data_IF_056420590898
#
_entry.id   IF_056420590898
#
_cell.length_a   1.000
_cell.length_b   1.000
_cell.length_c   1.000
_cell.angle_alpha   90.00
_cell.angle_beta   90.00
_cell.angle_gamma   90.00
#
_symmetry.space_group_name_H-M   'P 1'
#
loop_
_entity.id
_entity.type
_entity.pdbx_description
1 polymer ?
#
# COMPACT_ATOMS: atom_id res chain seq x y z
N UNK A 1 -21.04 10.27 -27.02
CA UNK A 1 -19.44 10.09 -26.19
C UNK A 1 -19.05 8.39 -26.93
N UNK A 2 -18.51 7.79 -27.14
CA UNK A 2 -17.91 6.25 -27.45
C UNK A 2 -17.83 5.84 -25.37
N UNK A 3 -18.15 4.66 -25.59
CA UNK A 3 -17.57 4.25 -24.15
C UNK A 3 -16.27 3.56 -23.86
N UNK A 4 -15.63 4.05 -23.17
CA UNK A 4 -14.48 4.15 -23.55
C UNK A 4 -13.74 2.84 -22.84
N UNK A 5 -14.47 2.32 -22.04
CA UNK A 5 -14.05 0.95 -21.19
C UNK A 5 -15.10 -0.09 -22.12
N UNK A 6 -15.98 0.04 -23.19
CA UNK A 6 -16.80 -1.22 -23.71
C UNK A 6 -15.65 -2.20 -23.79
N UNK A 7 -14.42 -2.34 -24.49
CA UNK A 7 -13.67 -3.46 -24.33
C UNK A 7 -13.69 -4.28 -23.30
N UNK A 8 -13.34 -3.54 -21.96
CA UNK A 8 -12.84 -4.47 -20.66
C UNK A 8 -14.13 -4.80 -20.25
N UNK A 9 -15.52 -4.38 -20.12
CA UNK A 9 -16.52 -4.54 -20.05
C UNK A 9 -16.54 -5.83 -20.95
N UNK A 10 -16.32 -6.34 -22.43
CA UNK A 10 -17.12 -7.24 -23.51
C UNK A 10 -15.95 -8.24 -23.15
N UNK A 11 -14.95 -7.98 -22.28
CA UNK A 11 -13.93 -9.23 -21.86
C UNK A 11 -14.15 -9.80 -20.57
N UNK A 12 -14.62 -9.07 -19.68
CA UNK A 12 -15.27 -9.50 -18.47
C UNK A 12 -14.40 -8.66 -17.13
N UNK A 13 -13.09 -7.80 -17.47
CA UNK A 13 -12.58 -7.16 -17.14
C UNK A 13 -12.86 -6.07 -16.78
N UNK A 14 -14.08 -6.22 -16.14
CA UNK A 14 -14.97 -4.69 -15.56
C UNK A 14 -16.17 -5.09 -15.48
N UNK A 15 -16.54 -5.73 -14.13
CA UNK A 15 -17.56 -6.10 -13.71
C UNK A 15 -18.68 -4.91 -13.03
N UNK A 16 -18.18 -3.93 -12.27
CA UNK A 16 -19.64 -3.08 -11.85
C UNK A 16 -19.24 -2.17 -12.66
N UNK A 17 -20.64 -1.25 -12.66
CA UNK A 17 -20.68 -0.01 -13.36
C UNK A 17 -19.76 0.89 -12.55
N UNK A 18 -19.43 1.92 -13.44
CA UNK A 18 -18.78 3.54 -13.03
C UNK A 18 -19.62 3.79 -11.72
N UNK A 19 -19.30 4.22 -10.72
CA UNK A 19 -19.95 4.89 -9.95
C UNK A 19 -20.92 6.20 -10.25
N UNK A 20 -21.47 6.55 -9.89
CA UNK A 20 -22.14 8.16 -10.23
C UNK A 20 -21.25 9.70 -9.48
N UNK A 21 -20.82 9.40 -8.19
CA UNK A 21 -19.86 10.67 -7.94
C UNK A 21 -19.01 10.60 -8.47
N UNK A 22 -18.81 11.74 -9.04
CA UNK A 22 -17.71 12.32 -10.40
C UNK A 22 -16.18 12.38 -9.78
N UNK A 23 -15.92 12.29 -8.94
CA UNK A 23 -14.67 12.21 -8.07
C UNK A 23 -14.28 10.37 -8.01
N UNK A 24 -15.23 9.35 -7.14
CA UNK A 24 -14.78 8.00 -7.48
C UNK A 24 -14.65 7.52 -8.83
N UNK A 25 -15.34 8.55 -9.60
CA UNK A 25 -15.62 7.74 -10.90
C UNK A 25 -14.60 8.45 -11.62
N UNK A 26 -13.91 9.36 -12.05
CA UNK A 26 -12.66 9.99 -12.00
C UNK A 26 -11.29 8.94 -11.71
N UNK A 27 -11.50 8.84 -10.14
CA UNK A 27 -10.36 7.89 -9.61
C UNK A 27 -10.75 6.44 -10.40
N UNK A 28 -11.86 5.56 -11.07
CA UNK A 28 -11.95 3.86 -11.18
C UNK A 28 -11.21 4.54 -12.33
N UNK A 29 -11.97 4.97 -13.42
CA UNK A 29 -11.34 5.43 -14.78
C UNK A 29 -9.93 5.60 -15.17
N UNK A 30 -9.32 6.59 -14.11
CA UNK A 30 -7.81 6.51 -13.90
C UNK A 30 -7.15 5.61 -13.07
N UNK A 31 -7.91 4.32 -12.25
CA UNK A 31 -7.19 3.03 -12.20
C UNK A 31 -7.30 1.74 -13.72
N UNK A 32 -8.24 2.03 -14.14
CA UNK A 32 -8.69 1.17 -15.29
C UNK A 32 -7.57 1.41 -16.50
N UNK A 33 -7.25 2.56 -16.63
CA UNK A 33 -6.03 3.26 -17.69
C UNK A 33 -4.66 3.07 -17.48
N UNK A 34 -4.62 3.03 -16.02
CA UNK A 34 -3.03 3.68 -15.63
C UNK A 34 -2.52 2.51 -14.42
N UNK A 35 -3.57 1.83 -13.70
CA UNK A 35 -3.09 1.00 -13.19
C UNK A 35 -3.08 1.09 -11.41
N UNK A 36 -3.52 2.75 -11.39
CA UNK A 36 -3.19 3.52 -9.91
C UNK A 36 -4.21 4.59 -9.70
N UNK A 37 -4.20 5.09 -8.64
CA UNK A 37 -4.71 6.38 -8.43
C UNK A 37 -3.97 6.91 -7.19
N UNK A 38 -4.01 8.25 -7.18
CA UNK A 38 -3.27 8.99 -6.22
C UNK A 38 -4.26 10.05 -5.60
N UNK A 39 -4.36 9.57 -4.02
CA UNK A 39 -5.56 10.47 -3.26
C UNK A 39 -5.09 11.10 -2.74
N UNK A 40 -5.12 12.56 -3.10
CA UNK A 40 -3.76 13.76 -2.25
C UNK A 40 -4.88 14.03 -1.13
N UNK A 41 -4.28 14.73 0.34
CA UNK A 41 -4.95 15.04 1.21
C UNK A 41 -6.19 14.31 2.14
N UNK A 42 -6.08 12.87 2.07
CA UNK A 42 -7.12 11.85 2.33
C UNK A 42 -6.80 11.58 4.26
N UNK A 43 -6.08 12.58 4.54
CA UNK A 43 -5.96 12.49 6.10
C UNK A 43 -5.81 13.76 6.42
N UNK A 44 -5.72 14.22 7.49
CA UNK A 44 -5.15 15.74 8.28
C UNK A 44 -3.60 15.15 8.76
N UNK A 45 -3.14 16.44 8.76
CA UNK A 45 -2.31 17.01 9.53
C UNK A 45 -1.93 16.48 10.69
N UNK A 46 -2.98 16.85 11.79
CA UNK A 46 -2.75 15.86 13.19
C UNK A 46 -2.81 14.52 13.09
N UNK A 47 -3.45 13.94 11.87
CA UNK A 47 -3.51 12.72 12.01
C UNK A 47 -2.25 12.28 11.38
N UNK A 48 -1.51 12.60 10.48
CA UNK A 48 -0.32 11.94 10.21
C UNK A 48 0.93 12.09 11.34
N UNK A 49 0.84 13.11 12.23
CA UNK A 49 1.56 13.35 13.77
C UNK A 49 1.18 12.32 14.21
N UNK A 50 -0.39 12.21 14.48
CA UNK A 50 -0.44 10.80 15.21
C UNK A 50 -0.13 9.71 14.92
N UNK A 51 0.27 9.29 13.32
CA UNK A 51 0.63 8.15 12.93
C UNK A 51 1.97 8.20 13.16
N UNK A 52 3.11 9.11 12.94
CA UNK A 52 4.44 9.09 12.74
C UNK A 52 4.56 8.86 14.54
N UNK A 53 4.21 9.81 15.58
CA UNK A 53 4.12 9.24 16.78
C UNK A 53 3.72 8.01 17.38
N UNK A 54 3.11 7.40 16.78
CA UNK A 54 2.50 5.34 17.07
C UNK A 54 3.99 4.93 16.38
N UNK A 55 3.73 5.08 15.32
CA UNK A 55 5.54 4.25 14.62
C UNK A 55 6.59 4.88 15.20
N UNK A 56 7.13 6.10 15.77
CA UNK A 56 7.93 6.54 16.34
C UNK A 56 7.84 5.20 18.15
N UNK A 57 6.94 5.34 18.63
CA UNK A 57 6.84 4.19 19.86
C UNK A 57 6.69 3.16 19.42
N UNK A 58 6.35 2.60 18.52
CA UNK A 58 6.41 0.96 18.18
C UNK A 58 7.77 0.78 17.64
N UNK A 59 8.70 1.65 17.06
CA UNK A 59 10.14 1.41 16.75
C UNK A 59 10.93 1.40 17.65
N UNK A 60 10.76 1.82 18.82
CA UNK A 60 11.83 2.08 20.41
C UNK A 60 12.84 2.55 19.82
N UNK A 61 13.93 2.23 20.84
CA UNK A 61 15.02 2.32 20.47
C UNK A 61 16.01 1.97 19.73
N UNK A 62 15.40 0.60 18.84
CA UNK A 62 16.49 -0.30 18.24
C UNK A 62 15.88 -1.19 17.37
N UNK A 63 14.97 -0.61 16.74
CA UNK A 63 14.22 -1.25 15.35
C UNK A 63 14.99 -2.42 14.66
N UNK A 64 13.91 -3.70 14.20
CA UNK A 64 14.64 -4.33 13.55
C UNK A 64 14.74 -4.01 12.06
N UNK A 65 15.75 -4.24 11.02
CA UNK A 65 16.05 -4.00 9.96
C UNK A 65 15.78 -4.93 9.24
N UNK A 66 15.06 -4.90 7.61
CA UNK A 66 14.80 -6.02 6.94
C UNK A 66 16.06 -7.27 7.01
N UNK A 67 15.64 -8.43 6.81
CA UNK A 67 16.23 -9.67 6.42
C UNK A 67 16.97 -9.86 5.30
N UNK A 68 16.52 -9.29 3.84
CA UNK A 68 16.70 -10.06 3.06
C UNK A 68 16.63 -8.36 1.66
N UNK A 69 17.01 -8.23 0.80
CA UNK A 69 17.47 -7.59 -0.56
C UNK A 69 15.76 -6.93 -0.79
N UNK A 70 14.54 -7.50 -0.82
CA UNK A 70 13.39 -7.44 -1.14
C UNK A 70 12.85 -6.73 0.60
N UNK A 71 13.41 -7.08 1.92
CA UNK A 71 12.27 -6.01 2.68
C UNK A 71 13.80 -4.91 2.83
N UNK A 72 15.11 -4.91 2.34
CA UNK A 72 15.99 -3.60 2.29
C UNK A 72 16.69 -3.54 4.01
N UNK A 73 17.88 -4.04 3.88
CA UNK A 73 19.00 -3.92 4.83
C UNK A 73 19.23 -2.81 5.84
N UNK A 74 18.39 -1.41 5.25
CA UNK A 74 18.54 -0.08 6.06
C UNK A 74 16.74 0.32 5.85
N UNK A 75 16.51 -1.03 6.19
CA UNK A 75 14.75 -0.70 6.23
C UNK A 75 14.19 -0.87 7.32
N UNK A 76 13.25 -0.35 8.08
CA UNK A 76 12.48 -0.91 9.29
C UNK A 76 11.11 -0.99 8.99
N UNK A 77 10.47 -1.79 9.59
CA UNK A 77 8.84 -2.58 9.49
C UNK A 77 8.55 -3.00 10.40
N UNK A 78 7.54 -2.30 10.88
CA UNK A 78 6.53 -2.97 11.90
C UNK A 78 5.33 -3.56 11.44
N UNK A 79 5.48 -5.08 11.20
CA UNK A 79 4.30 -5.72 10.79
C UNK A 79 3.45 -6.16 11.69
N UNK A 80 1.90 -6.71 11.06
CA UNK A 80 1.14 -6.96 11.94
C UNK A 80 0.53 -5.88 12.66
N UNK A 81 0.68 -4.83 12.24
CA UNK A 81 -0.08 -3.30 12.55
C UNK A 81 -1.08 -3.40 13.63
N UNK A 82 -2.17 -4.32 13.04
CA UNK A 82 -3.72 -4.57 13.62
C UNK A 82 -3.59 -5.02 15.15
N UNK A 83 -2.42 -5.42 15.39
CA UNK A 83 -2.35 -6.47 16.79
C UNK A 83 -1.83 -5.63 17.50
N UNK A 84 -1.44 -4.75 17.32
CA UNK A 84 -0.38 -3.67 17.89
C UNK A 84 -0.77 -2.50 18.35
N UNK A 85 -1.54 -1.58 17.38
CA UNK A 85 -2.56 -0.73 17.40
C UNK A 85 -3.48 -0.11 16.74
N UNK A 86 -4.75 0.63 17.43
CA UNK A 86 -5.90 0.63 16.62
C UNK A 86 -5.54 2.61 16.33
N UNK A 87 -4.46 3.16 15.80
CA UNK A 87 -4.15 4.33 15.61
C UNK A 87 -4.40 4.02 13.97
N UNK A 88 -3.72 3.54 12.94
CA UNK A 88 -4.31 2.89 11.90
C UNK A 88 -4.76 2.44 11.11
N UNK A 89 -6.29 1.82 11.72
CA UNK A 89 -7.47 1.29 11.33
C UNK A 89 -8.41 2.45 10.26
N UNK A 90 -8.42 3.76 10.88
CA UNK A 90 -8.97 5.08 10.08
C UNK A 90 -8.26 4.90 8.70
N UNK A 91 -7.13 4.38 8.44
CA UNK A 91 -6.35 4.26 7.11
C UNK A 91 -7.22 3.14 5.95
N UNK A 92 -7.07 2.23 6.81
CA UNK A 92 -7.50 1.13 6.25
C UNK A 92 -9.11 1.03 5.74
N UNK A 93 -9.77 2.04 6.22
CA UNK A 93 -11.42 1.99 5.90
C UNK A 93 -11.57 3.57 5.57
N UNK A 94 -10.66 4.53 5.05
CA UNK A 94 -11.06 5.47 4.35
C UNK A 94 -12.17 5.45 3.38
N UNK A 95 -13.22 6.55 3.19
CA UNK A 95 -14.46 5.84 2.12
C UNK A 95 -14.03 5.81 0.37
N UNK A 96 -13.08 6.60 0.21
CA UNK A 96 -12.56 6.42 -1.50
C UNK A 96 -11.38 5.42 -1.41
N UNK A 97 -10.54 4.73 -0.43
CA UNK A 97 -10.55 3.05 -0.39
C UNK A 97 -11.44 2.48 -1.04
N UNK A 98 -12.36 2.86 0.34
CA UNK A 98 -13.32 1.38 0.01
C UNK A 98 -13.97 0.96 -1.01
N UNK A 99 -14.49 2.56 -1.73
CA UNK A 99 -15.00 2.62 -2.96
C UNK A 99 -14.34 2.39 -4.23
N UNK A 100 -13.12 2.09 -3.82
CA UNK A 100 -12.15 2.04 -4.81
C UNK A 100 -12.00 -0.07 -4.50
N UNK A 101 -11.90 -0.48 -3.81
CA UNK A 101 -11.77 -2.11 -3.54
C UNK A 101 -13.03 -2.30 -3.87
N UNK A 102 -14.67 -1.93 -3.52
CA UNK A 102 -15.60 -2.51 -3.94
C UNK A 102 -15.85 -2.98 -5.57
N UNK A 103 -15.33 -1.76 -6.17
CA UNK A 103 -15.07 -1.51 -7.38
C UNK A 103 -14.52 -2.48 -8.48
N UNK A 104 -13.49 -2.73 -7.90
CA UNK A 104 -11.93 -3.57 -8.87
C UNK A 104 -12.13 -5.11 -7.79
N UNK A 105 -12.28 -5.22 -6.34
CA UNK A 105 -12.66 -6.72 -5.83
C UNK A 105 -13.67 -7.53 -5.49
N UNK A 106 -14.12 -8.52 -5.08
CA UNK A 106 -14.57 -9.50 -5.16
C UNK A 106 -14.81 -8.82 -3.73
N UNK A 107 -16.95 -9.05 -3.30
CA UNK A 107 -17.17 -8.40 -2.02
C UNK A 107 -16.77 -9.92 -0.79
N UNK A 108 -16.07 -9.30 0.70
CA UNK A 108 -15.99 -9.88 1.08
C UNK A 108 -14.10 -10.03 1.82
N UNK A 109 -13.61 -9.06 0.27
CA UNK A 109 -12.06 -8.38 0.87
C UNK A 109 -11.68 -8.51 2.04
N UNK A 110 -10.24 -8.74 2.72
CA UNK A 110 -9.15 -9.06 3.57
C UNK A 110 -8.48 -8.33 3.44
N UNK A 111 -8.35 -7.94 4.77
CA UNK A 111 -6.32 -7.25 5.13
C UNK A 111 -5.72 -8.28 5.06
N UNK A 112 -4.35 -8.84 4.09
CA UNK A 112 -3.62 -10.12 3.90
C UNK A 112 -1.82 -9.56 4.49
N UNK A 113 -2.14 -8.59 4.78
CA UNK A 113 -0.81 -7.59 5.35
C UNK A 113 -1.45 -6.01 5.77
N UNK A 114 -0.84 -5.73 7.02
CA UNK A 114 -0.73 -4.36 7.31
C UNK A 114 0.38 -4.04 8.23
N UNK A 115 1.65 -3.27 7.72
CA UNK A 115 2.85 -2.74 8.10
C UNK A 115 2.94 -1.48 7.78
N UNK A 116 4.07 -0.90 8.41
CA UNK A 116 5.04 0.05 8.08
C UNK A 116 6.03 0.07 7.30
N UNK A 117 6.29 0.88 6.20
CA UNK A 117 7.78 0.86 5.77
C UNK A 117 8.52 2.03 6.18
N UNK A 118 9.54 1.79 6.43
CA UNK A 118 10.39 3.22 6.82
C UNK A 118 11.57 3.13 5.81
N UNK A 119 11.74 3.54 5.37
CA UNK A 119 13.32 3.69 4.13
C UNK A 119 14.18 4.67 4.70
N UNK A 120 15.52 4.27 5.11
CA UNK A 120 16.24 4.87 5.76
C UNK A 120 16.70 5.46 4.59
N UNK A 121 17.93 6.58 4.68
CA UNK A 121 18.65 6.80 3.73
C UNK A 121 20.22 5.94 3.52
N UNK A 122 20.13 6.16 2.10
CA UNK A 122 21.79 4.97 1.96
C UNK A 122 20.79 3.50 1.31
N UNK A 123 19.57 3.39 1.58
CA UNK A 123 18.88 2.04 1.10
C UNK A 123 18.93 1.70 -0.44
N UNK A 124 19.46 0.39 -0.71
CA UNK A 124 18.87 0.48 -2.17
C UNK A 124 17.89 0.29 -2.63
N UNK A 125 17.28 0.51 -4.28
CA UNK A 125 16.18 0.77 -4.48
C UNK A 125 15.24 -0.92 -4.65
N UNK A 126 14.32 -0.78 -4.55
CA UNK A 126 13.94 -3.17 -4.38
C UNK A 126 13.57 -3.14 -6.19
N UNK A 127 13.91 -4.04 -7.04
CA UNK A 127 13.34 -4.52 -8.05
C UNK A 127 12.12 -4.17 -8.44
N UNK A 128 11.92 -3.95 -10.10
CA UNK A 128 10.59 -3.69 -10.25
C UNK A 128 9.91 -5.50 -10.30
N UNK A 129 8.52 -5.33 -9.39
CA UNK A 129 7.95 -6.50 -9.18
C UNK A 129 6.69 -5.72 -9.67
N UNK A 130 5.61 -6.65 -9.11
CA UNK A 130 3.85 -6.79 -8.81
C UNK A 130 3.45 -7.27 -7.37
N UNK A 131 2.62 -7.03 -6.97
CA UNK A 131 2.57 -7.38 -5.80
C UNK A 131 1.79 -8.93 -5.54
N UNK A 132 0.92 -9.08 -6.43
CA UNK A 132 0.47 -10.77 -7.39
C UNK A 132 1.03 -11.68 -7.70
N UNK A 133 2.91 -11.50 -7.50
CA UNK A 133 3.92 -12.51 -8.50
C UNK A 133 3.80 -13.74 -8.09
N UNK A 134 3.50 -14.14 -6.65
CA UNK A 134 3.32 -15.14 -5.71
C UNK A 134 1.51 -16.13 -6.52
N UNK A 135 0.83 -15.58 -7.32
CA UNK A 135 -0.49 -15.81 -7.67
C UNK A 135 0.04 -16.18 -8.79
N UNK A 136 -0.13 -17.71 -9.13
CA UNK A 136 0.37 -18.19 -10.82
C UNK A 136 -1.69 -18.72 -11.40
N UNK A 137 -2.44 -17.76 -11.90
CA UNK A 137 -3.17 -17.73 -12.27
C UNK A 137 -2.93 -16.62 -13.41
N UNK A 138 -3.56 -17.11 -14.66
CA UNK A 138 -3.03 -16.80 -16.10
C UNK A 138 -4.03 -15.32 -16.26
N UNK A 139 -3.38 -14.17 -17.20
CA UNK A 139 -3.73 -13.00 -17.22
C UNK A 139 -3.91 -12.64 -18.81
N UNK A 140 -4.91 -12.48 -19.20
CA UNK A 140 -5.96 -11.41 -18.77
C UNK A 140 -6.68 -12.19 -17.22
N UNK A 141 -6.26 -11.47 -16.31
CA UNK A 141 -7.65 -11.93 -15.01
C UNK A 141 -7.90 -10.48 -14.41
N UNK A 142 -8.99 -10.72 -13.47
CA UNK A 142 -9.31 -9.26 -13.07
C UNK A 142 -8.04 -9.50 -11.69
N UNK A 143 -8.23 -8.52 -10.93
CA UNK A 143 -7.09 -8.36 -10.03
C UNK A 143 -7.50 -9.27 -8.80
N UNK A 144 -6.25 -9.83 -8.25
CA UNK A 144 -6.55 -10.53 -7.24
C UNK A 144 -6.46 -9.69 -5.68
N UNK A 145 -6.14 -8.72 -5.80
CA UNK A 145 -5.58 -7.95 -4.73
C UNK A 145 -5.53 -6.21 -4.57
N UNK A 146 -5.84 -5.73 -3.91
CA UNK A 146 -4.89 -4.11 -4.08
C UNK A 146 -4.12 -3.71 -3.20
N UNK A 147 -3.00 -2.86 -3.69
CA UNK A 147 -2.11 -2.21 -2.77
C UNK A 147 -2.45 -0.79 -1.79
N UNK A 148 -2.44 -0.55 -1.22
CA UNK A 148 -2.79 1.05 -0.27
C UNK A 148 -1.13 1.29 -0.01
N UNK A 149 -0.58 2.22 -0.58
CA UNK A 149 0.13 3.10 -0.09
C UNK A 149 -0.15 4.56 0.82
N UNK A 150 0.50 4.92 2.26
CA UNK A 150 -0.20 5.93 2.84
C UNK A 150 1.44 6.86 3.04
N UNK A 151 1.23 7.88 2.05
CA UNK A 151 2.68 8.57 2.54
C UNK A 151 2.15 9.19 3.73
N UNK A 152 3.03 9.10 4.99
CA UNK A 152 3.20 9.56 6.34
C UNK A 152 4.56 10.53 6.13
N UNK A 153 4.26 11.72 6.68
CA UNK A 153 5.86 12.72 6.30
C UNK A 153 7.16 11.82 7.42
N UNK A 154 8.49 11.80 6.96
CA UNK A 154 9.33 11.03 7.72
C UNK A 154 9.61 11.43 9.36
N UNK A 155 9.36 10.32 10.02
CA UNK A 155 10.32 9.87 11.36
C UNK A 155 11.81 10.11 11.35
N UNK A 156 12.16 10.16 12.73
CA UNK A 156 13.49 10.61 12.44
C UNK A 156 14.48 9.48 11.97
N UNK A 157 15.39 9.38 11.10
CA UNK A 157 16.11 8.38 10.81
C UNK A 157 16.66 7.67 11.69
N UNK A 158 16.33 6.27 11.50
CA UNK A 158 17.22 5.38 13.11
C UNK A 158 18.01 4.39 12.30
N UNK A 159 19.22 4.89 13.44
CA UNK A 159 19.97 4.28 12.53
C UNK A 159 20.49 2.86 13.40
N UNK A 160 20.96 2.21 12.04
CA UNK A 160 21.18 0.56 12.27
C UNK A 160 21.66 0.65 14.30
N UNK A 161 21.81 -0.21 14.71
CA UNK A 161 22.45 -0.95 15.73
C UNK A 161 23.50 -1.37 15.53
N UNK A 162 25.07 -0.39 15.91
CA UNK A 162 26.44 -0.50 16.03
C UNK A 162 26.35 -2.59 16.13
N UNK A 163 27.21 -2.75 15.20
CA UNK A 163 27.61 -4.41 14.71
C UNK A 163 26.93 -5.67 14.44
N UNK A 164 25.41 -5.29 13.49
CA UNK A 164 24.67 -5.72 12.57
C UNK A 164 25.57 -6.15 11.29
N UNK A 165 26.66 -6.56 11.33
CA UNK A 165 26.51 -6.99 9.60
C UNK A 165 25.90 -7.91 8.98
N UNK A 166 24.98 -8.19 7.91
CA UNK A 166 24.06 -9.48 7.37
C UNK A 166 25.36 -9.54 6.60
N UNK A 167 25.71 -11.14 6.22
CA UNK A 167 26.64 -11.81 5.72
C UNK A 167 26.67 -11.43 4.02
N UNK A 168 25.85 -11.25 3.52
CA UNK A 168 25.26 -10.81 1.93
C UNK A 168 25.69 -10.10 1.27
N UNK A 169 26.62 -9.15 2.04
CA UNK A 169 27.41 -8.06 1.61
C UNK A 169 28.55 -8.77 0.47
N UNK A 170 27.79 -9.04 -0.31
CA UNK A 170 29.17 -9.27 -1.37
C UNK A 170 28.74 -8.75 -2.62
#
# INVERSE_FOLDING_TARGET
>A
MADQFKHLRNIGMMRNPLPEDPVDRANMEHVLQHGYVVIENCFSKEEAEAAKAEIDRLSGSAPMIGRNSFEGFNTNRIYSLLNKTRKFDKFAILPRVLALNDFFLDPGYNITSFHTIQINPGEKNQDMHHDDAFCHVPRPRLPLGAAIIIGIPPTKPIRKAPGLTHPDSI
#
